data_IF_431614430820
#
_entry.id   IF_431614430820
#
_cell.length_a   1.000
_cell.length_b   1.000
_cell.length_c   1.000
_cell.angle_alpha   90.00
_cell.angle_beta   90.00
_cell.angle_gamma   90.00
#
_symmetry.space_group_name_H-M   'P 1'
#
loop_
_entity.id
_entity.type
_entity.pdbx_description
1 polymer ?
#
# COMPACT_ATOMS: atom_id res chain seq x y z
N UNK A 1 -16.53 -3.28 -2.30
CA UNK A 1 -15.08 -3.83 -3.36
C UNK A 1 -14.74 -5.04 -3.20
N UNK A 2 -14.56 -5.48 -2.14
CA UNK A 2 -14.03 -7.02 -1.75
C UNK A 2 -14.73 -8.32 -2.37
N UNK A 3 -15.68 -7.84 -2.21
CA UNK A 3 -17.03 -8.90 -2.55
C UNK A 3 -16.84 -8.95 -3.88
N UNK A 4 -16.92 -7.91 -4.86
CA UNK A 4 -17.00 -7.77 -6.34
C UNK A 4 -16.07 -8.58 -6.70
N UNK A 5 -14.98 -9.23 -6.18
CA UNK A 5 -13.64 -9.86 -6.60
C UNK A 5 -13.76 -11.25 -6.74
N UNK A 6 -13.52 -12.49 -7.68
CA UNK A 6 -13.46 -13.21 -7.28
C UNK A 6 -13.09 -14.85 -6.94
N UNK A 7 -11.53 -13.88 -6.23
CA UNK A 7 -10.15 -14.44 -5.57
C UNK A 7 -10.26 -13.22 -4.36
N UNK A 8 -10.93 -13.30 -2.94
CA UNK A 8 -11.46 -12.47 -2.26
C UNK A 8 -9.56 -12.96 -1.69
N UNK A 9 -8.89 -11.72 -1.62
CA UNK A 9 -7.07 -11.90 -1.18
C UNK A 9 -7.56 -11.42 0.39
N UNK A 10 -8.41 -10.59 0.66
CA UNK A 10 -8.73 -10.61 2.36
C UNK A 10 -10.34 -10.55 2.58
N UNK A 11 -10.81 -10.68 3.76
CA UNK A 11 -12.37 -9.86 4.13
C UNK A 11 -12.13 -8.81 5.31
N UNK A 12 -12.85 -8.11 4.40
CA UNK A 12 -12.40 -6.51 5.43
C UNK A 12 -13.82 -6.40 6.60
N UNK A 13 -13.28 -6.01 7.39
CA UNK A 13 -14.49 -5.61 8.85
C UNK A 13 -14.11 -4.58 9.26
N UNK A 14 -14.64 -3.83 9.71
CA UNK A 14 -14.70 -2.57 10.56
C UNK A 14 -15.85 -2.43 11.90
N UNK A 15 -15.45 -2.93 12.76
CA UNK A 15 -15.71 -2.87 14.37
C UNK A 15 -15.83 -1.29 14.70
N UNK A 16 -16.95 -1.26 15.64
CA UNK A 16 -16.92 0.28 16.69
C UNK A 16 -17.31 0.23 17.54
N UNK A 17 -16.11 0.47 18.64
CA UNK A 17 -16.42 0.05 20.41
C UNK A 17 -16.40 1.71 20.77
N UNK A 18 -17.44 2.09 21.45
CA UNK A 18 -16.98 3.80 21.95
C UNK A 18 -17.17 4.65 21.18
N UNK A 19 -15.60 5.09 21.56
CA UNK A 19 -14.93 5.89 21.16
C UNK A 19 -13.94 5.55 19.88
N UNK A 20 -13.68 4.49 19.38
CA UNK A 20 -12.45 3.99 18.72
C UNK A 20 -13.33 2.78 17.51
N UNK A 21 -12.69 2.75 16.17
CA UNK A 21 -12.91 2.78 15.34
C UNK A 21 -12.24 1.17 14.99
N UNK A 22 -11.64 0.07 14.76
CA UNK A 22 -11.09 -0.56 14.22
C UNK A 22 -11.45 -1.30 13.07
N UNK A 23 -10.45 -1.26 12.18
CA UNK A 23 -10.68 -1.81 10.53
C UNK A 23 -9.98 -3.20 10.60
N UNK A 24 -10.53 -4.09 10.68
CA UNK A 24 -9.61 -5.47 10.02
C UNK A 24 -9.61 -5.80 9.04
N UNK A 25 -8.49 -6.76 8.67
CA UNK A 25 -8.17 -6.95 7.14
C UNK A 25 -8.01 -8.50 7.28
N UNK A 26 -8.47 -9.53 7.66
CA UNK A 26 -8.52 -11.13 7.57
C UNK A 26 -7.90 -11.59 6.53
N UNK A 27 -6.55 -12.14 6.29
CA UNK A 27 -5.91 -12.64 4.74
C UNK A 27 -6.18 -14.36 5.10
N UNK A 28 -6.62 -14.67 4.05
CA UNK A 28 -6.82 -16.44 4.05
C UNK A 28 -5.09 -16.97 3.96
N UNK A 29 -4.54 -16.33 4.23
CA UNK A 29 -2.92 -16.96 3.68
C UNK A 29 -2.56 -18.07 4.81
N UNK A 30 -2.24 -19.44 4.30
CA UNK A 30 -2.13 -20.38 5.61
C UNK A 30 -0.42 -20.46 6.40
N UNK A 31 0.48 -19.72 5.61
CA UNK A 31 2.09 -19.54 5.92
C UNK A 31 2.21 -18.24 6.17
N UNK A 32 2.64 -18.07 7.38
CA UNK A 32 4.15 -16.67 7.92
C UNK A 32 5.37 -16.93 6.94
N UNK A 33 5.54 -15.62 6.09
CA UNK A 33 6.59 -15.58 5.36
C UNK A 33 6.81 -14.06 5.49
N UNK A 34 8.26 -13.52 5.24
CA UNK A 34 8.36 -12.06 5.31
C UNK A 34 7.16 -11.44 4.10
N UNK A 35 7.36 -12.36 2.76
CA UNK A 35 6.44 -11.51 1.56
C UNK A 35 5.13 -11.19 1.76
N UNK A 36 4.38 -12.49 2.40
CA UNK A 36 3.03 -12.36 2.64
C UNK A 36 2.82 -11.09 3.96
N UNK A 37 4.12 -10.87 4.86
CA UNK A 37 3.97 -10.09 6.12
C UNK A 37 3.98 -8.22 5.38
N UNK A 38 5.17 -8.04 4.54
CA UNK A 38 5.10 -7.07 3.42
C UNK A 38 3.52 -6.84 2.79
N UNK A 39 3.20 -8.01 2.32
CA UNK A 39 1.61 -7.69 1.56
C UNK A 39 0.77 -7.20 2.63
N UNK A 40 0.46 -8.19 3.34
CA UNK A 40 -0.24 -7.55 5.05
C UNK A 40 -0.02 -5.84 5.21
N UNK A 41 1.39 -5.60 5.57
CA UNK A 41 1.44 -3.91 6.39
C UNK A 41 1.10 -2.92 4.74
N UNK A 42 1.64 -3.48 3.40
CA UNK A 42 1.23 -3.09 2.39
C UNK A 42 -0.73 -2.55 2.34
N UNK A 43 -1.09 -3.36 2.76
CA UNK A 43 -2.61 -3.84 2.46
C UNK A 43 -3.26 -3.04 3.52
N UNK A 44 -2.67 -2.94 4.72
CA UNK A 44 -3.15 -1.70 6.09
C UNK A 44 -2.78 -0.16 5.63
N UNK A 45 -1.82 -0.46 5.26
CA UNK A 45 -1.42 1.21 5.10
C UNK A 45 -2.00 1.94 4.12
N UNK A 46 -2.11 1.18 2.52
CA UNK A 46 -2.55 1.37 1.51
C UNK A 46 -4.49 1.55 1.99
N UNK A 47 -5.37 1.22 2.69
CA UNK A 47 -6.75 1.38 3.31
C UNK A 47 -6.37 2.48 4.76
N UNK A 48 -5.39 2.89 4.95
CA UNK A 48 -5.21 3.61 5.95
C UNK A 48 -5.28 4.71 5.17
N UNK A 49 -3.87 4.97 4.00
CA UNK A 49 -4.05 6.50 3.61
C UNK A 49 -5.18 6.34 2.39
N UNK A 50 -6.26 5.24 2.17
CA UNK A 50 -7.18 5.65 1.36
C UNK A 50 -8.15 6.49 1.86
N UNK A 51 -8.36 5.73 3.54
CA UNK A 51 -9.87 6.76 4.20
C UNK A 51 -9.15 7.94 4.58
N UNK A 52 -7.88 8.50 5.10
CA UNK A 52 -7.33 9.37 5.14
C UNK A 52 -7.51 10.32 3.96
N UNK A 53 -7.19 9.92 2.87
CA UNK A 53 -6.90 11.00 1.60
C UNK A 53 -8.86 10.92 1.18
N UNK A 54 -10.20 10.06 1.51
CA UNK A 54 -10.76 9.89 1.47
C UNK A 54 -12.01 11.36 2.26
N UNK A 55 -11.15 11.51 3.69
CA UNK A 55 -11.52 12.53 3.83
C UNK A 55 -11.39 14.12 4.27
N UNK A 56 -9.96 13.61 3.76
CA UNK A 56 -9.05 14.82 3.14
C UNK A 56 -7.99 15.33 4.55
N UNK A 57 -7.80 14.64 5.28
CA UNK A 57 -6.95 14.59 6.60
C UNK A 57 -6.76 13.29 7.18
N UNK A 58 -5.61 13.42 7.45
CA UNK A 58 -4.61 12.44 8.03
C UNK A 58 -5.32 11.77 9.60
N UNK A 59 -5.89 10.59 9.14
CA UNK A 59 -6.77 9.93 10.40
C UNK A 59 -4.74 9.41 10.87
N UNK A 60 -5.29 9.67 12.53
CA UNK A 60 -4.67 9.12 13.82
C UNK A 60 -4.47 7.56 14.12
N UNK A 61 -3.79 6.47 13.88
CA UNK A 61 -3.44 5.70 14.36
C UNK A 61 -2.62 5.02 15.40
N UNK A 62 -2.57 4.01 15.97
CA UNK A 62 -1.14 3.68 16.78
C UNK A 62 -0.93 2.63 16.36
N UNK A 63 -0.50 2.84 15.50
CA UNK A 63 0.71 1.45 14.44
C UNK A 63 -0.62 0.79 13.79
N UNK A 64 0.19 -0.45 12.75
CA UNK A 64 -0.41 -1.52 12.28
C UNK A 64 -0.65 -2.89 13.57
N UNK A 65 -1.42 -3.96 13.58
CA UNK A 65 -1.61 -4.47 14.23
C UNK A 65 -1.43 -6.24 13.25
N UNK A 66 -0.41 -7.06 12.86
CA UNK A 66 -0.35 -7.97 12.19
C UNK A 66 -0.44 -9.72 13.02
N UNK A 67 -0.70 -10.47 11.90
CA UNK A 67 -1.17 -11.74 12.96
C UNK A 67 0.19 -12.49 12.36
N UNK A 68 0.80 -12.10 11.85
CA UNK A 68 2.01 -12.77 11.39
C UNK A 68 3.18 -12.52 12.60
N UNK A 69 3.74 -13.29 13.12
CA UNK A 69 5.19 -13.18 13.85
C UNK A 69 6.22 -12.24 13.03
N UNK A 70 7.16 -11.69 14.13
CA UNK A 70 8.45 -11.16 13.20
C UNK A 70 9.02 -11.86 12.42
N UNK A 71 9.06 -11.58 11.00
CA UNK A 71 9.88 -12.10 10.15
C UNK A 71 10.77 -11.74 9.41
N UNK A 72 11.31 -9.97 9.73
CA UNK A 72 11.69 -9.76 8.75
C UNK A 72 12.36 -8.11 10.43
N UNK A 73 13.25 -7.41 10.04
CA UNK A 73 13.79 -6.72 11.18
C UNK A 73 12.90 -5.33 11.42
N UNK A 74 12.05 -5.44 12.25
CA UNK A 74 10.89 -4.21 12.98
C UNK A 74 11.13 -2.82 13.05
N UNK A 75 12.70 -2.59 13.48
CA UNK A 75 12.99 -1.03 13.45
C UNK A 75 13.07 -0.70 11.72
N UNK A 76 13.28 -1.57 10.67
CA UNK A 76 13.16 -1.34 8.98
C UNK A 76 12.25 -1.08 8.77
N UNK A 77 11.18 -2.53 9.11
CA UNK A 77 9.32 -2.46 8.79
C UNK A 77 8.87 -0.79 9.45
N UNK A 78 8.88 -0.42 10.55
CA UNK A 78 8.63 0.67 11.06
C UNK A 78 8.88 1.69 10.61
N UNK A 79 10.08 1.93 10.32
CA UNK A 79 10.85 3.30 9.50
C UNK A 79 9.96 3.70 7.92
N UNK A 80 9.76 2.26 7.07
CA UNK A 80 9.26 2.21 6.05
C UNK A 80 7.81 2.63 6.23
N UNK A 81 7.55 1.78 6.90
CA UNK A 81 5.77 2.14 6.86
C UNK A 81 5.29 3.25 8.04
N UNK A 82 6.26 4.04 8.54
CA UNK A 82 6.33 5.14 9.25
C UNK A 82 5.11 4.85 10.78
N UNK A 83 5.21 3.63 10.88
CA UNK A 83 3.93 3.49 12.36
C UNK A 83 4.37 2.24 13.19
N UNK A 84 4.56 1.97 15.03
CA UNK A 84 4.75 1.56 14.96
C UNK A 84 3.66 -0.40 14.17
N UNK A 85 4.67 -1.18 15.09
CA UNK A 85 4.14 -2.15 14.34
C UNK A 85 4.17 -3.64 15.56
N UNK A 86 2.91 -4.07 15.90
CA UNK A 86 2.74 -4.89 17.05
C UNK A 86 2.62 -6.40 15.78
N UNK A 87 3.50 -7.06 16.36
CA UNK A 87 3.55 -8.82 15.71
C UNK A 87 2.62 -9.86 16.72
N UNK A 88 2.08 -10.89 16.06
CA UNK A 88 1.42 -11.91 16.81
C UNK A 88 0.20 -11.68 17.32
N UNK A 89 -0.69 -10.47 16.92
CA UNK A 89 -2.19 -10.17 16.80
C UNK A 89 -3.16 -11.00 16.28
N UNK A 90 -4.10 -11.28 16.83
CA UNK A 90 -5.12 -12.12 16.16
C UNK A 90 -5.55 -12.28 14.84
N UNK A 91 -5.40 -10.98 14.51
CA UNK A 91 -5.62 -10.25 12.77
C UNK A 91 -4.74 -9.49 12.22
N UNK A 92 -5.16 -9.14 11.02
CA UNK A 92 -4.23 -7.83 10.66
C UNK A 92 -5.18 -6.93 10.75
N UNK A 93 -4.94 -5.46 11.61
CA UNK A 93 -6.20 -4.24 12.23
C UNK A 93 -4.96 -3.10 12.16
N UNK A 94 -5.89 -2.14 12.06
CA UNK A 94 -5.71 -0.49 12.50
C UNK A 94 -6.53 0.10 13.41
N UNK A 95 -6.20 0.15 14.27
CA UNK A 95 -7.56 1.36 15.37
C UNK A 95 -7.24 2.95 15.39
N UNK A 96 -8.28 3.21 15.48
CA UNK A 96 -7.85 4.82 15.06
C UNK A 96 -9.51 5.16 16.01
N UNK A 97 -9.88 6.25 16.29
CA UNK A 97 -10.73 7.31 16.87
C UNK A 97 -11.80 7.78 16.13
N UNK A 98 -13.04 7.05 16.78
CA UNK A 98 -14.03 7.01 15.46
C UNK A 98 -14.96 7.91 15.12
N UNK A 99 -14.34 8.98 16.22
CA UNK A 99 -14.93 10.85 14.97
C UNK A 99 -14.87 10.66 13.93
N UNK A 100 -13.54 10.10 13.23
CA UNK A 100 -13.15 9.63 12.10
C UNK A 100 -14.43 9.14 10.75
N UNK A 101 -15.32 8.56 11.68
CA UNK A 101 -16.47 7.83 10.95
C UNK A 101 -17.52 9.06 10.49
N UNK A 102 -17.46 10.17 11.44
CA UNK A 102 -18.75 11.24 11.16
C UNK A 102 -17.96 11.80 10.41
N UNK A 103 -16.72 12.10 9.71
CA UNK A 103 -15.79 13.00 8.76
C UNK A 103 -17.01 13.11 7.26
N UNK A 104 -17.03 13.95 6.74
CA UNK A 104 -17.59 13.94 4.94
C UNK A 104 -17.03 13.10 4.16
N UNK A 105 -17.02 12.19 3.39
CA UNK A 105 -16.14 11.97 2.02
C UNK A 105 -15.94 13.10 1.26
N UNK A 106 -15.19 14.20 0.78
CA UNK A 106 -14.32 14.64 0.47
C UNK A 106 -13.61 15.04 -1.41
N UNK A 107 -13.45 13.56 -1.20
CA UNK A 107 -12.95 13.12 -2.60
C UNK A 107 -13.97 12.45 -3.42
N UNK A 108 -13.29 12.56 -4.40
CA UNK A 108 -14.63 12.02 -5.57
C UNK A 108 -13.31 10.98 -6.25
N UNK A 109 -14.19 9.51 -6.77
CA UNK A 109 -13.87 8.99 -7.80
C UNK A 109 -12.85 9.10 -8.82
N UNK A 110 -13.25 10.36 -9.48
CA UNK A 110 -12.77 10.69 -10.59
C UNK A 110 -11.29 11.48 -10.09
N UNK A 111 -11.14 11.97 -8.82
CA UNK A 111 -10.03 12.72 -8.52
C UNK A 111 -8.96 11.36 -7.97
N UNK A 112 -9.04 10.07 -7.69
CA UNK A 112 -8.89 8.95 -7.69
C UNK A 112 -7.61 8.30 -8.71
N UNK A 113 -8.49 8.07 -9.85
CA UNK A 113 -8.25 7.74 -11.31
C UNK A 113 -7.24 8.91 -11.91
N UNK A 114 -7.20 9.86 -11.23
CA UNK A 114 -6.17 10.71 -12.40
C UNK A 114 -4.94 11.33 -11.37
N UNK A 115 -4.75 10.07 -9.97
CA UNK A 115 -3.66 10.44 -9.13
C UNK A 115 -3.05 8.51 -8.85
N UNK A 116 -2.12 8.19 -9.45
CA UNK A 116 -1.52 6.72 -9.49
C UNK A 116 -1.04 7.02 -7.70
N UNK A 117 -1.12 8.00 -7.30
CA UNK A 117 -0.25 8.42 -6.03
C UNK A 117 -0.59 7.95 -5.03
N UNK A 118 -2.09 7.58 -5.09
CA UNK A 118 -2.44 6.79 -3.81
C UNK A 118 -2.37 5.18 -3.80
N UNK A 119 -1.86 4.64 -4.67
CA UNK A 119 -0.98 3.32 -4.66
C UNK A 119 -0.35 2.83 -3.71
N UNK A 120 -0.09 1.43 -3.15
CA UNK A 120 0.71 1.50 -1.91
C UNK A 120 2.27 1.66 -2.44
N UNK A 121 2.55 2.09 -3.12
CA UNK A 121 4.16 1.96 -3.38
C UNK A 121 4.41 3.33 -3.04
N UNK A 122 3.62 4.58 -3.05
CA UNK A 122 4.07 5.90 -2.59
C UNK A 122 4.80 5.36 -1.27
N UNK A 123 5.07 4.30 -0.36
CA UNK A 123 5.99 4.49 0.36
C UNK A 123 7.27 4.36 0.26
N UNK A 124 7.83 3.90 -0.97
CA UNK A 124 9.29 3.68 -1.52
C UNK A 124 9.59 4.91 -2.09
N UNK A 125 8.73 6.28 -2.21
CA UNK A 125 9.04 7.03 -2.49
C UNK A 125 9.69 7.70 -1.06
N UNK A 126 8.63 8.02 -0.69
CA UNK A 126 8.91 8.70 0.81
C UNK A 126 9.82 8.30 1.53
N UNK A 127 10.29 7.13 1.67
CA UNK A 127 11.30 5.88 2.42
C UNK A 127 12.50 6.39 1.73
N UNK A 128 12.36 5.95 0.24
CA UNK A 128 13.91 6.34 -0.27
C UNK A 128 14.78 7.68 -0.40
N UNK A 129 13.29 8.21 0.28
CA UNK A 129 14.32 10.22 -0.02
C UNK A 129 14.39 10.49 -1.89
N UNK A 130 13.84 9.77 -2.65
CA UNK A 130 13.71 9.95 -4.21
C UNK A 130 12.56 10.98 -4.06
N UNK A 131 12.88 12.30 -4.26
CA UNK A 131 12.57 12.90 -5.44
C UNK A 131 12.55 11.93 -6.95
N UNK A 132 13.03 10.59 -6.34
CA UNK A 132 13.38 9.53 -7.34
C UNK A 132 11.83 9.86 -9.11
N UNK A 133 12.28 10.07 -9.99
CA UNK A 133 11.55 10.59 -10.99
C UNK A 133 10.89 9.28 -11.53
N UNK A 134 10.22 8.92 -12.40
CA UNK A 134 9.33 8.32 -13.32
C UNK A 134 10.80 6.87 -13.76
N UNK A 135 12.08 7.63 -14.55
CA UNK A 135 12.97 6.94 -14.65
C UNK A 135 13.95 6.00 -13.53
N UNK A 136 13.93 6.44 -12.04
CA UNK A 136 14.26 5.53 -10.99
C UNK A 136 13.48 4.39 -10.72
N UNK A 137 11.93 4.81 -10.89
CA UNK A 137 11.07 3.25 -10.49
C UNK A 137 11.50 2.20 -11.66
N UNK A 138 11.68 3.03 -12.80
CA UNK A 138 11.73 1.88 -13.95
C UNK A 138 13.15 1.21 -13.27
N UNK A 139 14.21 2.28 -13.30
CA UNK A 139 15.31 1.45 -12.96
C UNK A 139 15.20 0.46 -11.50
N UNK A 140 14.08 0.35 -10.50
CA UNK A 140 14.22 0.03 -9.46
C UNK A 140 13.59 -1.07 -9.90
N UNK A 141 12.94 -1.31 -10.40
CA UNK A 141 12.08 -2.59 -11.32
C UNK A 141 13.01 -3.68 -11.57
N UNK A 142 13.58 -2.71 -12.95
CA UNK A 142 14.96 -3.58 -13.85
C UNK A 142 16.02 -4.20 -12.70
N UNK A 143 16.67 -3.67 -12.02
CA UNK A 143 17.32 -4.12 -11.21
C UNK A 143 16.66 -5.12 -9.98
N UNK A 144 15.91 -5.09 -9.46
CA UNK A 144 14.70 -5.82 -8.60
C UNK A 144 14.31 -7.67 -9.94
N UNK A 145 14.03 -6.96 -10.80
CA UNK A 145 14.26 -8.56 -12.39
C UNK A 145 15.46 -9.15 -12.48
N UNK A 146 16.26 -8.42 -12.36
CA UNK A 146 18.10 -8.63 -12.61
C UNK A 146 18.13 -9.21 -11.32
N UNK A 147 18.12 -9.17 -9.84
CA UNK A 147 18.49 -9.45 -8.71
C UNK A 147 18.27 -11.00 -8.33
N UNK A 148 16.62 -11.66 -9.69
CA UNK A 148 16.13 -12.28 -9.19
C UNK A 148 15.60 -13.18 -10.79
N UNK A 149 16.96 -12.89 -11.29
CA UNK A 149 17.10 -13.65 -12.30
C UNK A 149 15.92 -13.69 -13.41
N UNK A 150 15.02 -12.98 -13.33
CA UNK A 150 13.64 -12.76 -13.73
C UNK A 150 13.88 -11.82 -15.76
N UNK A 151 13.29 -12.43 -16.60
CA UNK A 151 13.42 -11.63 -17.75
C UNK A 151 13.06 -10.21 -17.71
N UNK A 152 13.70 -9.04 -17.97
CA UNK A 152 13.43 -7.77 -18.72
C UNK A 152 12.34 -7.36 -18.88
N UNK A 153 11.14 -7.06 -17.78
CA UNK A 153 9.68 -6.42 -18.84
C UNK A 153 9.96 -5.47 -20.19
N UNK A 154 9.61 -6.10 -20.96
CA UNK A 154 9.32 -5.23 -22.32
C UNK A 154 8.53 -3.63 -21.87
N UNK A 155 8.86 -2.80 -22.91
CA UNK A 155 8.48 -1.67 -23.35
C UNK A 155 6.96 -1.37 -22.54
N UNK A 156 5.76 -2.35 -23.51
CA UNK A 156 4.60 -2.91 -23.50
C UNK A 156 4.46 -3.03 -21.92
N UNK A 157 4.78 -3.96 -21.63
CA UNK A 157 4.95 -4.54 -20.23
C UNK A 157 4.63 -2.79 -19.16
N UNK A 158 6.26 -2.79 -19.39
CA UNK A 158 6.09 -1.43 -18.39
C UNK A 158 4.57 -0.66 -18.85
N UNK A 159 4.62 -0.07 -19.72
CA UNK A 159 3.53 1.01 -20.56
C UNK A 159 2.37 0.29 -19.40
N UNK A 160 1.82 -0.98 -19.78
CA UNK A 160 0.92 -1.60 -19.25
C UNK A 160 0.57 -1.30 -17.62
N UNK A 161 1.58 -1.76 -17.45
CA UNK A 161 2.24 -2.19 -15.42
C UNK A 161 2.13 -0.17 -14.85
N UNK A 162 2.79 0.73 -15.42
CA UNK A 162 2.39 2.29 -15.11
C UNK A 162 0.91 2.34 -15.43
N UNK A 163 -0.19 1.48 -16.19
CA UNK A 163 -1.57 2.43 -17.00
C UNK A 163 -1.12 3.54 -17.80
N UNK A 164 -0.06 3.49 -18.73
CA UNK A 164 0.15 4.07 -19.80
C UNK A 164 0.17 3.91 -21.03
N UNK A 165 -0.14 4.67 -22.18
CA UNK A 165 0.50 3.81 -23.31
C UNK A 165 2.48 3.95 -23.48
N UNK A 166 2.33 3.33 -24.48
CA UNK A 166 3.78 2.91 -24.79
C UNK A 166 4.29 4.36 -25.39
N UNK A 167 3.59 4.72 -25.78
CA UNK A 167 3.97 6.41 -26.27
C UNK A 167 4.27 7.35 -25.02
N UNK A 168 3.03 7.20 -24.05
CA UNK A 168 3.30 8.63 -22.88
C UNK A 168 4.52 8.02 -22.18
N UNK A 169 4.78 6.28 -21.84
CA UNK A 169 5.82 6.02 -21.13
C UNK A 169 7.17 6.51 -21.82
N UNK A 170 7.14 6.35 -23.01
CA UNK A 170 8.58 6.78 -23.59
C UNK A 170 8.98 7.90 -24.13
N UNK A 171 8.35 8.97 -23.60
CA UNK A 171 8.04 10.41 -23.63
C UNK A 171 8.41 10.67 -22.18
N UNK A 172 7.92 10.54 -21.09
CA UNK A 172 8.30 10.36 -19.61
C UNK A 172 9.38 10.08 -19.52
N UNK A 173 9.92 8.80 -19.92
CA UNK A 173 11.55 8.58 -19.77
C UNK A 173 12.02 9.61 -20.27
N UNK A 174 12.35 9.83 -21.66
CA UNK A 174 12.84 10.88 -22.23
C UNK A 174 12.86 12.36 -21.21
N UNK A 175 11.83 12.51 -20.89
CA UNK A 175 11.83 14.00 -19.96
C UNK A 175 12.91 13.87 -18.72
N UNK A 176 13.08 12.56 -17.97
CA UNK A 176 14.10 12.35 -16.82
C UNK A 176 14.89 11.93 -17.24
N UNK A 177 15.53 11.22 -18.13
CA UNK A 177 16.49 10.64 -18.64
C UNK A 177 17.46 11.40 -19.94
#
# INVERSE_FOLDING_TARGET
>A
FCAMLDHRAADLSLDVKACEATFHMATQRLRHSASGLLTDLSGLSFYHRLFSWLIGEPIRIDGYGVYSEAQADRAMLERFFQQPIRFGEPDNHFSFPARYLDKPVVRSYQRLVGRPSVLPFDHLRDATGADGGFGEAVEHIIATQLARGQDIPTKEQFASFFNLSRATFQRRLREEG
#
